data_IF_524216007674
#
_entry.id   IF_524216007674
#
_cell.length_a   1.000
_cell.length_b   1.000
_cell.length_c   1.000
_cell.angle_alpha   90.00
_cell.angle_beta   90.00
_cell.angle_gamma   90.00
#
_symmetry.space_group_name_H-M   'P 1'
#
loop_
_entity.id
_entity.type
_entity.pdbx_description
1 polymer ?
#
# COMPACT_ATOMS: atom_id res chain seq x y z
N UNK A 1 -22.07 6.09 4.93
CA UNK A 1 -21.98 4.70 4.59
C UNK A 1 -22.57 3.55 5.56
N UNK A 2 -23.24 2.80 5.63
CA UNK A 2 -23.14 1.74 6.77
C UNK A 2 -22.13 1.22 7.37
N UNK A 3 -21.31 1.17 8.16
CA UNK A 3 -20.00 0.71 9.27
C UNK A 3 -20.12 -0.28 8.76
N UNK A 4 -20.88 -1.62 7.83
CA UNK A 4 -20.79 -2.76 7.27
C UNK A 4 -20.17 -2.62 6.00
N UNK A 5 -20.55 -1.46 5.11
CA UNK A 5 -19.98 -1.44 4.06
C UNK A 5 -17.96 -0.67 4.21
N UNK A 6 -18.14 0.05 4.84
CA UNK A 6 -16.37 0.40 4.90
C UNK A 6 -16.21 -1.08 5.44
N UNK A 7 -15.62 -1.55 6.16
CA UNK A 7 -15.43 -3.11 6.71
C UNK A 7 -15.36 -4.23 5.38
N UNK A 8 -16.23 -3.97 4.36
CA UNK A 8 -16.34 -5.13 4.07
C UNK A 8 -15.33 -4.39 2.62
N UNK A 9 -15.45 -2.78 1.84
CA UNK A 9 -14.18 -2.46 1.10
C UNK A 9 -12.68 -2.99 1.63
N UNK A 10 -12.76 -2.28 2.84
CA UNK A 10 -11.27 -2.75 3.60
C UNK A 10 -10.79 -4.49 3.57
N UNK A 11 -12.23 -5.29 3.92
CA UNK A 11 -11.13 -6.91 3.59
C UNK A 11 -11.20 -6.98 2.43
N UNK A 12 -11.92 -6.36 0.98
CA UNK A 12 -11.90 -6.58 -0.56
C UNK A 12 -10.34 -6.27 -0.43
N UNK A 13 -10.02 -4.71 -0.25
CA UNK A 13 -8.43 -4.15 -0.36
C UNK A 13 -7.43 -5.08 -0.16
N UNK A 14 -7.76 -5.52 1.40
CA UNK A 14 -6.73 -6.01 1.87
C UNK A 14 -6.59 -7.84 1.03
N UNK A 15 -7.75 -8.36 0.61
CA UNK A 15 -7.48 -9.62 -0.25
C UNK A 15 -6.35 -9.28 -1.63
N UNK A 16 -7.16 -8.20 -2.29
CA UNK A 16 -6.52 -7.73 -3.48
C UNK A 16 -4.68 -7.25 -3.01
N UNK A 17 -4.67 -7.01 -1.71
CA UNK A 17 -3.42 -6.71 -1.65
C UNK A 17 -2.30 -8.22 -1.51
N UNK A 18 -2.93 -8.96 -1.02
CA UNK A 18 -2.33 -10.45 -0.04
C UNK A 18 -1.98 -10.82 -1.87
N UNK A 19 -3.19 -11.15 -2.39
CA UNK A 19 -3.19 -12.16 -3.79
C UNK A 19 -2.34 -11.18 -5.04
N UNK A 20 -2.89 -9.99 -5.06
CA UNK A 20 -2.55 -9.25 -6.45
C UNK A 20 -1.39 -8.75 -6.61
N UNK A 21 -0.90 -8.40 -5.76
CA UNK A 21 0.86 -7.67 -5.52
C UNK A 21 1.62 -8.99 -5.93
N UNK A 22 1.73 -10.11 -5.27
CA UNK A 22 2.54 -11.16 -5.45
C UNK A 22 2.14 -11.73 -7.03
N UNK A 23 1.07 -11.80 -7.64
CA UNK A 23 0.65 -12.27 -9.03
C UNK A 23 1.59 -11.20 -10.06
N UNK A 24 1.41 -9.88 -9.66
CA UNK A 24 1.48 -8.94 -10.76
C UNK A 24 3.37 -9.27 -10.50
N UNK A 25 4.09 -9.26 -9.64
CA UNK A 25 5.47 -9.49 -9.29
C UNK A 25 5.65 -10.74 -10.41
N UNK A 26 5.05 -11.79 -9.76
CA UNK A 26 5.47 -12.89 -10.64
C UNK A 26 5.04 -12.84 -12.44
N UNK A 27 4.22 -12.13 -12.43
CA UNK A 27 3.93 -11.93 -14.01
C UNK A 27 4.87 -10.90 -14.52
N UNK A 28 5.41 -9.97 -13.76
CA UNK A 28 6.38 -9.34 -14.04
C UNK A 28 7.84 -10.07 -14.46
N UNK A 29 8.28 -10.91 -13.88
CA UNK A 29 9.14 -11.63 -13.55
C UNK A 29 9.09 -12.55 -15.05
N UNK A 30 8.16 -13.56 -15.57
CA UNK A 30 7.53 -14.80 -16.14
C UNK A 30 7.81 -14.37 -17.34
N UNK A 31 7.58 -12.08 -17.90
CA UNK A 31 7.40 -11.79 -19.36
C UNK A 31 8.86 -11.27 -19.48
N UNK A 32 9.60 -11.52 -18.30
CA UNK A 32 10.95 -10.87 -18.45
C UNK A 32 11.21 -9.26 -17.87
N UNK A 33 9.95 -8.40 -17.52
CA UNK A 33 10.27 -7.19 -17.31
C UNK A 33 11.44 -6.88 -15.79
N UNK A 34 11.12 -7.85 -15.26
CA UNK A 34 11.74 -7.62 -14.05
C UNK A 34 12.67 -9.06 -13.48
N UNK A 35 13.98 -9.15 -13.56
CA UNK A 35 14.99 -9.84 -12.35
C UNK A 35 14.09 -10.40 -11.67
N UNK A 36 14.67 -11.81 -11.18
CA UNK A 36 14.05 -12.24 -10.29
C UNK A 36 15.29 -11.61 -8.51
N UNK A 37 16.76 -11.80 -9.07
CA UNK A 37 17.32 -11.04 -7.82
C UNK A 37 16.78 -8.93 -7.61
N UNK A 38 16.51 -8.51 -8.36
CA UNK A 38 15.87 -7.37 -8.27
C UNK A 38 14.55 -7.53 -7.42
N UNK A 39 13.61 -8.38 -7.39
CA UNK A 39 12.41 -8.58 -6.78
C UNK A 39 13.10 -9.30 -4.87
N UNK A 40 14.17 -9.57 -4.70
CA UNK A 40 14.94 -10.20 -3.62
C UNK A 40 15.48 -9.04 -3.00
N UNK A 41 15.83 -7.96 -3.50
CA UNK A 41 17.10 -7.14 -3.32
C UNK A 41 16.39 -5.61 -2.96
N UNK A 42 15.18 -5.51 -3.95
CA UNK A 42 15.27 -4.27 -4.10
C UNK A 42 13.70 -3.88 -2.97
N UNK A 43 13.78 -2.49 -2.43
CA UNK A 43 12.89 -2.33 -1.43
C UNK A 43 11.26 -2.94 -1.82
N UNK A 44 10.27 -3.41 -1.25
CA UNK A 44 8.86 -3.48 -1.24
C UNK A 44 8.12 -2.09 -2.03
N UNK A 45 8.40 -0.86 -1.83
CA UNK A 45 7.57 0.03 -2.01
C UNK A 45 7.94 0.71 -3.06
N UNK A 46 9.30 0.53 -3.82
CA UNK A 46 9.77 0.44 -5.28
C UNK A 46 9.45 -0.19 -6.08
N UNK A 47 9.93 -1.60 -5.81
CA UNK A 47 9.91 -2.72 -6.76
C UNK A 47 8.11 -3.31 -7.17
N UNK A 48 7.44 -2.91 -6.24
CA UNK A 48 6.01 -3.17 -6.45
C UNK A 48 5.43 -2.29 -7.54
N UNK A 49 5.42 -0.76 -7.25
CA UNK A 49 5.55 0.09 -8.15
C UNK A 49 6.06 -0.43 -9.44
N UNK A 50 7.08 -0.13 -9.79
CA UNK A 50 7.52 -0.85 -11.09
C UNK A 50 6.89 -1.77 -11.33
N UNK A 51 6.64 -3.02 -11.16
CA UNK A 51 6.53 -4.20 -11.74
C UNK A 51 4.86 -3.61 -12.09
N UNK A 52 4.31 -2.96 -11.76
CA UNK A 52 2.59 -3.09 -12.05
C UNK A 52 2.83 -1.93 -13.37
N UNK A 53 3.80 -0.68 -13.23
CA UNK A 53 4.20 0.07 -14.54
C UNK A 53 4.82 -1.22 -15.53
N UNK A 54 5.50 -1.47 -15.01
CA UNK A 54 6.21 -2.37 -16.77
C UNK A 54 5.08 -3.46 -17.32
N UNK A 55 4.28 -4.20 -16.28
CA UNK A 55 3.22 -5.02 -16.95
C UNK A 55 2.26 -3.99 -17.74
N UNK A 56 2.00 -2.50 -17.57
CA UNK A 56 1.12 -1.55 -18.41
C UNK A 56 -0.13 -1.39 -17.41
N UNK A 57 0.08 -1.87 -16.32
CA UNK A 57 -1.42 -1.62 -15.21
C UNK A 57 -0.79 -0.36 -14.11
N UNK A 58 -0.16 0.24 -14.25
CA UNK A 58 0.02 1.56 -13.32
C UNK A 58 -1.17 1.88 -13.06
N UNK A 59 -2.52 2.32 -13.52
CA UNK A 59 -3.62 2.88 -13.04
C UNK A 59 -4.04 2.27 -12.43
N UNK A 60 -4.20 0.50 -12.35
CA UNK A 60 -4.49 -0.49 -11.17
C UNK A 60 -3.78 -0.40 -9.84
N UNK A 61 -2.20 0.02 -10.16
CA UNK A 61 -1.41 0.35 -8.99
C UNK A 61 -1.65 1.70 -8.63
N UNK A 62 -2.33 2.73 -8.62
CA UNK A 62 -2.78 3.97 -8.41
C UNK A 62 -3.83 3.57 -7.47
N UNK A 63 -4.73 2.85 -7.86
CA UNK A 63 -6.33 2.53 -6.98
C UNK A 63 -5.29 1.52 -6.23
N UNK A 64 -4.73 0.40 -5.78
CA UNK A 64 -4.05 -0.86 -4.90
C UNK A 64 -3.73 0.22 -3.86
N UNK A 65 -2.96 1.26 -4.59
CA UNK A 65 -2.00 2.21 -3.70
C UNK A 65 -2.53 3.03 -2.74
N UNK A 66 -3.74 3.65 -3.40
CA UNK A 66 -4.68 4.48 -2.26
C UNK A 66 -5.56 3.46 -1.21
N UNK A 67 -5.92 2.16 -1.74
CA UNK A 67 -6.18 1.12 -0.92
C UNK A 67 -5.52 0.57 -0.05
N UNK A 68 -3.87 0.85 -0.02
CA UNK A 68 -3.15 0.50 0.63
C UNK A 68 -2.67 1.28 1.93
N UNK A 69 -2.98 2.85 1.92
CA UNK A 69 -2.49 3.79 2.65
C UNK A 69 -3.82 4.11 3.22
N UNK A 70 -5.46 3.53 3.15
CA UNK A 70 -6.34 3.73 3.96
C UNK A 70 -6.05 2.43 4.89
N UNK A 71 -6.28 0.89 4.19
CA UNK A 71 -5.89 0.16 4.97
C UNK A 71 -5.09 -0.10 5.85
N UNK A 72 -3.88 0.52 5.50
CA UNK A 72 -2.28 0.22 6.34
C UNK A 72 -2.75 1.31 7.34
N UNK A 73 -3.30 2.46 7.18
CA UNK A 73 -3.87 3.34 8.28
C UNK A 73 -4.91 3.06 9.51
N UNK A 74 -5.59 2.74 8.75
CA UNK A 74 -6.63 1.86 9.77
C UNK A 74 -6.31 1.12 10.65
N UNK A 75 -5.28 -0.46 10.10
CA UNK A 75 -4.95 -1.32 10.77
C UNK A 75 -4.01 -0.88 12.13
N UNK A 76 -2.85 0.06 11.55
CA UNK A 76 -2.19 0.98 12.13
C UNK A 76 -2.64 1.15 12.95
N UNK A 77 -3.76 1.88 13.48
CA UNK A 77 -4.62 2.86 14.22
C UNK A 77 -5.46 1.83 15.06
N UNK A 78 -6.01 0.93 14.55
CA UNK A 78 -6.24 0.01 15.95
C UNK A 78 -4.96 -0.70 16.49
N UNK A 79 -4.05 -1.29 15.89
CA UNK A 79 -3.31 -1.81 16.34
C UNK A 79 -2.66 -0.42 18.18
N UNK A 80 -1.96 0.47 17.11
CA UNK A 80 -1.32 1.88 18.40
C UNK A 80 -2.32 1.79 19.58
N UNK A 81 -4.20 2.40 19.33
CA UNK A 81 -4.65 2.14 20.60
C UNK A 81 -5.25 1.19 21.60
N UNK A 82 -5.01 0.23 21.14
CA UNK A 82 -4.56 -0.75 22.12
C UNK A 82 -3.75 -0.62 23.39
N UNK A 83 -2.59 -0.33 22.59
CA UNK A 83 -1.35 0.39 23.37
C UNK A 83 -1.24 1.26 24.30
N UNK A 84 -2.51 2.42 23.83
CA UNK A 84 -2.22 3.75 24.51
C UNK A 84 -3.23 3.91 25.31
N UNK A 85 -2.99 4.49 26.44
CA UNK A 85 -4.39 4.07 27.62
C UNK A 85 -4.73 6.33 27.66
N UNK A 86 -3.81 6.84 27.88
CA UNK A 86 -3.98 8.30 27.64
C UNK A 86 -4.37 9.58 26.15
N UNK A 87 -5.37 9.53 25.93
CA UNK A 87 -6.14 10.43 24.96
C UNK A 87 -5.02 11.65 24.43
N UNK A 88 -4.18 11.96 25.50
CA UNK A 88 -3.29 13.13 24.85
C UNK A 88 -2.27 12.03 23.82
N UNK A 89 -1.71 11.32 23.92
CA UNK A 89 -0.95 10.56 23.40
C UNK A 89 -1.57 10.20 22.46
N UNK A 90 -2.48 9.63 22.12
CA UNK A 90 -3.23 9.15 21.07
C UNK A 90 -3.25 9.68 20.28
N UNK A 91 -3.96 11.57 20.12
CA UNK A 91 -4.06 12.21 19.48
C UNK A 91 -2.46 12.09 18.56
N UNK A 92 -1.51 12.47 19.32
CA UNK A 92 -0.37 12.53 19.38
C UNK A 92 -0.17 11.21 18.08
N UNK A 93 -0.33 10.38 18.28
CA UNK A 93 0.12 9.22 17.36
C UNK A 93 -0.81 9.27 16.20
N UNK A 94 -1.90 9.70 16.77
CA UNK A 94 -2.71 9.91 15.08
C UNK A 94 -2.67 10.65 14.05
N UNK A 95 -1.90 11.80 14.65
CA UNK A 95 -1.49 12.83 13.54
C UNK A 95 -0.05 12.52 12.88
N UNK A 96 0.81 11.67 13.74
CA UNK A 96 2.12 11.48 13.55
C UNK A 96 1.78 9.79 12.12
N UNK A 97 0.96 8.94 12.58
CA UNK A 97 0.54 8.35 11.22
C UNK A 97 -0.12 8.82 10.21
N UNK A 98 -1.29 9.34 10.23
CA UNK A 98 -1.74 10.56 9.61
C UNK A 98 -0.30 11.19 8.55
N UNK A 99 0.52 11.72 9.33
CA UNK A 99 2.10 12.27 8.50
C UNK A 99 2.30 11.14 7.67
N UNK A 100 3.08 9.97 7.98
CA UNK A 100 3.31 8.97 7.44
C UNK A 100 2.43 8.86 6.09
N UNK A 101 1.29 8.33 6.75
CA UNK A 101 0.44 8.20 5.43
C UNK A 101 0.08 9.08 3.95
N UNK A 102 0.46 10.39 4.68
CA UNK A 102 0.17 11.00 3.69
C UNK A 102 1.72 11.46 2.30
N UNK A 103 2.91 11.07 3.33
CA UNK A 103 4.00 10.95 2.76
C UNK A 103 4.32 10.00 1.66
N UNK A 104 3.27 8.89 2.37
CA UNK A 104 3.51 7.35 1.48
C UNK A 104 2.85 7.26 0.24
N UNK A 105 1.63 8.00 0.01
CA UNK A 105 0.72 8.37 -0.45
C UNK A 105 1.68 9.14 -1.95
N UNK A 106 2.30 10.26 -1.24
CA UNK A 106 2.85 11.01 -2.13
C UNK A 106 4.02 10.32 -2.54
N UNK A 107 5.16 9.54 -2.25
CA UNK A 107 5.93 9.08 -2.88
C UNK A 107 5.35 7.96 -3.69
N UNK A 108 4.17 6.96 -3.47
CA UNK A 108 3.92 5.90 -4.39
C UNK A 108 3.17 6.85 -5.33
N UNK A 109 3.11 8.07 -5.49
CA UNK A 109 2.18 8.55 -6.86
C UNK A 109 3.24 9.31 -7.38
N UNK A 110 4.37 9.61 -6.46
CA UNK A 110 5.69 10.25 -7.27
C UNK A 110 6.40 8.85 -8.42
N UNK A 111 6.88 7.54 -7.48
CA UNK A 111 6.97 6.57 -8.65
C UNK A 111 6.38 6.34 -9.74
N UNK A 112 4.78 6.64 -8.93
CA UNK A 112 4.34 5.89 -10.19
C UNK A 112 4.00 6.80 -11.93
N UNK A 113 4.22 8.29 -11.15
CA UNK A 113 4.26 9.27 -12.46
C UNK A 113 5.24 9.47 -13.01
N UNK A 114 6.42 9.28 -12.33
CA UNK A 114 7.69 9.79 -12.68
C UNK A 114 8.91 8.88 -12.83
N UNK A 115 8.56 8.16 -12.41
CA UNK A 115 9.79 6.68 -12.12
C UNK A 115 9.90 5.76 -13.65
N UNK A 116 10.57 5.72 -14.55
CA UNK A 116 10.12 4.69 -15.57
C UNK A 116 11.02 3.30 -15.41
#
# INVERSE_FOLDING_TARGET
MRASTERLILIIGAIIMLVGMPLVIALAIILGEIPFEDVLTTHPLVIIPYAFVKIGWGIIWAIVAVDWVIHGSHGLRRVLIEFISEEKYRKVIEYIVNIIMIITGIVMFYVLVFVP
#
